data_IF_813708627738
#
_entry.id   IF_813708627738
#
_cell.length_a   1.000
_cell.length_b   1.000
_cell.length_c   1.000
_cell.angle_alpha   90.00
_cell.angle_beta   90.00
_cell.angle_gamma   90.00
#
_symmetry.space_group_name_H-M   'P 1'
#
loop_
_entity.id
_entity.type
_entity.pdbx_description
1 polymer ?
#
# COMPACT_ATOMS: atom_id res chain seq x y z
N UNK A 1 -65.11 17.62 42.79
CA UNK A 1 -64.45 18.74 41.69
C UNK A 1 -63.90 17.41 40.56
N UNK A 2 -64.66 17.20 39.66
CA UNK A 2 -65.88 17.46 38.48
C UNK A 2 -65.66 18.86 37.89
N UNK A 3 -64.63 19.21 37.12
CA UNK A 3 -65.55 19.14 35.49
C UNK A 3 -64.31 18.91 34.58
N UNK A 4 -65.18 18.29 33.84
CA UNK A 4 -64.67 17.57 32.44
C UNK A 4 -64.09 18.18 31.22
N UNK A 5 -64.14 17.09 29.91
CA UNK A 5 -64.35 17.13 28.67
C UNK A 5 -64.07 18.21 27.89
N UNK A 6 -63.05 18.27 27.15
CA UNK A 6 -62.51 18.68 25.87
C UNK A 6 -62.44 17.32 24.69
N UNK A 7 -63.45 16.56 24.01
CA UNK A 7 -62.99 16.22 22.88
C UNK A 7 -62.71 17.40 21.76
N UNK A 8 -61.89 17.24 20.90
CA UNK A 8 -61.52 17.56 19.47
C UNK A 8 -62.65 16.92 18.74
N UNK A 9 -63.64 17.04 18.11
CA UNK A 9 -64.10 16.10 16.95
C UNK A 9 -63.23 16.66 16.09
N UNK A 10 -62.82 15.52 14.92
CA UNK A 10 -61.69 15.27 13.78
C UNK A 10 -62.73 15.77 12.88
N UNK A 11 -63.14 17.33 12.11
CA UNK A 11 -63.54 17.13 10.99
C UNK A 11 -62.59 16.04 10.18
N UNK A 12 -63.75 15.12 9.70
CA UNK A 12 -62.95 14.59 8.71
C UNK A 12 -63.33 14.84 7.16
N UNK A 13 -63.79 15.67 6.53
CA UNK A 13 -64.43 16.35 5.53
C UNK A 13 -64.48 17.93 5.25
N UNK A 14 -62.80 17.98 4.80
CA UNK A 14 -62.45 19.39 3.79
C UNK A 14 -60.83 19.02 3.54
N UNK A 15 -60.98 17.92 3.29
CA UNK A 15 -59.44 17.78 2.11
C UNK A 15 -59.94 17.21 0.23
N UNK A 16 -60.98 18.13 0.03
CA UNK A 16 -61.58 17.70 -1.28
C UNK A 16 -60.17 18.79 -1.74
N UNK A 17 -59.25 18.12 -2.73
CA UNK A 17 -59.14 18.46 -4.06
C UNK A 17 -58.89 20.10 -4.28
N UNK A 18 -57.50 20.17 -3.83
CA UNK A 18 -56.74 21.62 -4.20
C UNK A 18 -55.57 20.72 -5.14
N UNK A 19 -55.82 19.97 -6.01
CA UNK A 19 -54.68 19.46 -6.53
C UNK A 19 -54.91 20.70 -8.06
N UNK A 20 -54.30 21.94 -7.76
CA UNK A 20 -53.99 22.73 -8.91
C UNK A 20 -53.10 21.83 -10.02
N UNK A 21 -53.82 21.80 -11.02
CA UNK A 21 -53.81 21.20 -12.27
C UNK A 21 -52.24 21.92 -12.91
N UNK A 22 -51.35 21.70 -12.39
CA UNK A 22 -49.80 21.91 -13.14
C UNK A 22 -50.23 22.28 -14.84
N UNK A 23 -50.37 23.72 -15.23
CA UNK A 23 -50.36 23.29 -16.86
C UNK A 23 -49.17 22.85 -17.31
N UNK A 24 -49.52 21.71 -18.16
CA UNK A 24 -47.84 21.72 -19.11
C UNK A 24 -47.01 22.34 -19.28
N UNK A 25 -47.36 23.39 -20.19
CA UNK A 25 -46.30 24.72 -20.09
C UNK A 25 -45.17 24.97 -18.96
N UNK A 26 -46.04 24.99 -17.66
CA UNK A 26 -45.38 25.46 -16.24
C UNK A 26 -44.74 23.82 -16.12
N UNK A 27 -44.72 22.52 -16.31
CA UNK A 27 -43.87 21.85 -16.28
C UNK A 27 -42.66 21.75 -17.27
N UNK A 28 -42.78 21.83 -18.11
CA UNK A 28 -41.66 22.17 -18.83
C UNK A 28 -40.80 23.04 -18.82
N UNK A 29 -41.09 24.52 -17.99
CA UNK A 29 -40.79 25.50 -17.81
C UNK A 29 -39.94 24.80 -16.71
N UNK A 30 -40.18 24.39 -15.32
CA UNK A 30 -39.73 24.09 -13.98
C UNK A 30 -38.27 23.54 -14.20
N UNK A 31 -38.94 22.25 -15.30
CA UNK A 31 -37.47 21.06 -16.03
C UNK A 31 -36.43 22.35 -16.89
N UNK A 32 -37.20 23.28 -17.48
CA UNK A 32 -35.69 23.88 -18.36
C UNK A 32 -34.85 24.29 -17.26
N UNK A 33 -36.24 25.58 -15.94
CA UNK A 33 -35.56 26.14 -15.06
C UNK A 33 -34.59 25.24 -14.30
N UNK A 34 -34.96 24.23 -13.45
CA UNK A 34 -34.54 23.36 -12.84
C UNK A 34 -32.87 22.65 -13.60
N UNK A 35 -32.84 22.92 -14.97
CA UNK A 35 -31.61 22.19 -15.86
C UNK A 35 -30.97 23.36 -15.73
N UNK A 36 -31.47 24.80 -16.23
CA UNK A 36 -30.93 25.76 -15.81
C UNK A 36 -29.87 26.13 -14.73
N UNK A 37 -29.97 25.94 -13.71
CA UNK A 37 -30.06 26.15 -12.28
C UNK A 37 -29.23 24.54 -12.02
N UNK A 38 -28.97 23.64 -12.17
CA UNK A 38 -28.53 22.89 -12.68
C UNK A 38 -26.87 22.75 -12.26
N UNK A 39 -25.98 22.69 -11.23
CA UNK A 39 -24.61 22.63 -11.19
C UNK A 39 -24.08 21.38 -12.06
N UNK A 40 -24.88 20.55 -12.55
CA UNK A 40 -23.75 19.92 -13.18
C UNK A 40 -23.68 20.29 -14.69
N UNK A 41 -22.07 20.47 -14.98
CA UNK A 41 -21.81 20.94 -16.26
C UNK A 41 -22.56 20.09 -17.53
N UNK A 42 -23.16 18.63 -17.35
CA UNK A 42 -23.40 17.86 -18.49
C UNK A 42 -24.66 18.07 -18.35
N UNK A 43 -25.56 18.69 -17.56
CA UNK A 43 -26.96 18.98 -17.74
C UNK A 43 -27.04 20.57 -18.52
N UNK A 44 -26.10 21.39 -17.98
CA UNK A 44 -26.07 22.68 -18.53
C UNK A 44 -25.57 22.50 -20.17
N UNK A 45 -24.54 21.89 -20.97
CA UNK A 45 -24.31 21.21 -22.20
C UNK A 45 -25.69 20.89 -22.77
N UNK A 46 -26.57 20.05 -22.32
CA UNK A 46 -27.48 19.35 -22.84
C UNK A 46 -28.65 20.46 -22.81
N UNK A 47 -28.97 21.38 -22.37
CA UNK A 47 -29.93 22.58 -21.90
C UNK A 47 -29.43 23.42 -23.18
N UNK A 48 -27.84 23.36 -23.23
CA UNK A 48 -27.37 24.86 -24.31
C UNK A 48 -27.11 24.08 -25.77
N UNK A 49 -27.06 22.60 -25.86
CA UNK A 49 -27.23 22.02 -27.22
C UNK A 49 -29.21 21.65 -27.83
N UNK A 50 -29.58 21.69 -26.73
CA UNK A 50 -30.96 21.66 -26.71
C UNK A 50 -31.54 22.91 -27.31
N UNK A 51 -31.19 23.95 -26.47
CA UNK A 51 -31.32 25.28 -27.49
C UNK A 51 -30.69 25.51 -28.96
N UNK A 52 -29.66 25.40 -28.82
CA UNK A 52 -29.22 25.53 -30.09
C UNK A 52 -29.20 24.69 -31.23
N UNK A 53 -29.28 23.83 -31.14
CA UNK A 53 -30.20 22.25 -32.23
C UNK A 53 -28.74 21.99 -32.91
N UNK A 54 -27.78 22.44 -32.04
CA UNK A 54 -26.59 21.78 -32.94
C UNK A 54 -25.95 20.45 -31.88
N UNK A 55 -26.49 19.34 -32.67
CA UNK A 55 -25.89 18.02 -32.26
C UNK A 55 -24.40 18.17 -32.78
N UNK A 56 -23.53 18.55 -32.22
CA UNK A 56 -22.34 18.01 -32.67
C UNK A 56 -21.44 17.67 -31.39
N UNK A 57 -21.14 16.56 -31.23
CA UNK A 57 -20.16 15.50 -30.56
C UNK A 57 -18.99 16.46 -30.44
N UNK A 58 -18.54 16.99 -29.13
CA UNK A 58 -17.55 17.72 -29.06
C UNK A 58 -16.20 16.34 -28.89
N UNK A 59 -15.60 16.27 -29.99
CA UNK A 59 -14.66 15.18 -29.90
C UNK A 59 -13.51 15.46 -28.85
N UNK A 60 -13.72 15.10 -27.44
CA UNK A 60 -12.64 14.91 -26.70
C UNK A 60 -11.65 14.35 -27.02
N UNK A 61 -10.21 14.56 -26.95
CA UNK A 61 -9.00 14.15 -27.59
C UNK A 61 -9.35 12.27 -26.54
N UNK A 62 -8.73 11.45 -27.14
CA UNK A 62 -8.96 10.44 -26.69
C UNK A 62 -7.95 10.30 -24.84
N UNK A 63 -7.12 10.89 -25.11
CA UNK A 63 -6.09 11.12 -23.47
C UNK A 63 -7.15 11.41 -22.50
N UNK A 64 -7.90 12.59 -22.92
CA UNK A 64 -8.94 12.88 -21.72
C UNK A 64 -9.95 12.13 -21.37
N UNK A 65 -10.97 11.30 -22.78
CA UNK A 65 -11.42 10.57 -22.26
C UNK A 65 -10.69 9.05 -21.20
N UNK A 66 -9.50 8.61 -21.58
CA UNK A 66 -9.19 7.91 -21.16
C UNK A 66 -9.06 8.30 -19.37
N UNK A 67 -7.97 9.64 -19.38
CA UNK A 67 -8.09 9.96 -18.45
C UNK A 67 -9.31 10.29 -17.14
N UNK A 68 -10.00 11.12 -17.72
CA UNK A 68 -11.66 10.71 -17.56
C UNK A 68 -11.86 9.53 -16.55
N UNK A 69 -12.22 8.34 -17.59
CA UNK A 69 -12.55 7.00 -17.57
C UNK A 69 -11.48 6.73 -16.14
N UNK A 70 -10.42 6.86 -15.95
CA UNK A 70 -9.58 6.47 -14.81
C UNK A 70 -9.68 7.39 -13.39
N UNK A 71 -9.76 8.61 -13.74
CA UNK A 71 -10.23 9.31 -12.34
C UNK A 71 -11.78 8.77 -11.87
N UNK A 72 -12.65 8.62 -12.71
CA UNK A 72 -13.72 8.40 -12.38
C UNK A 72 -13.72 6.83 -11.37
N UNK A 73 -12.62 6.18 -12.04
CA UNK A 73 -12.57 5.02 -11.17
C UNK A 73 -11.51 4.99 -9.58
N UNK A 74 -10.88 6.27 -9.83
CA UNK A 74 -10.12 6.43 -8.66
C UNK A 74 -10.65 7.39 -7.48
N UNK A 75 -12.22 7.87 -8.11
CA UNK A 75 -13.05 8.94 -7.38
C UNK A 75 -14.37 7.85 -6.88
N UNK A 76 -14.53 7.69 -5.65
CA UNK A 76 -16.03 6.94 -5.55
C UNK A 76 -17.07 8.17 -5.95
N UNK A 77 -18.38 7.72 -6.48
CA UNK A 77 -19.43 8.92 -6.59
C UNK A 77 -20.39 8.77 -5.92
N UNK A 78 -20.96 10.00 -5.43
CA UNK A 78 -22.00 10.11 -4.42
C UNK A 78 -23.10 9.12 -4.63
N UNK A 79 -23.34 9.17 -5.95
CA UNK A 79 -24.38 8.05 -6.64
C UNK A 79 -24.02 6.83 -6.35
N UNK A 80 -23.09 6.13 -6.70
CA UNK A 80 -22.33 4.80 -6.02
C UNK A 80 -22.89 4.06 -4.84
N UNK A 81 -23.23 5.48 -3.73
CA UNK A 81 -23.39 4.40 -2.45
C UNK A 81 -25.24 4.80 -2.41
N UNK A 82 -25.90 5.30 -3.04
CA UNK A 82 -27.31 4.43 -3.20
C UNK A 82 -27.73 4.09 -4.81
N UNK A 83 -28.93 3.46 -4.42
CA UNK A 83 -29.32 3.10 -5.96
C UNK A 83 -30.99 4.21 -6.60
N UNK A 84 -31.36 4.02 -8.01
CA UNK A 84 -32.24 5.20 -8.85
C UNK A 84 -33.47 4.39 -8.30
N UNK A 85 -34.03 3.65 -7.99
CA UNK A 85 -35.72 3.80 -7.49
C UNK A 85 -36.06 4.67 -6.64
N UNK A 86 -35.68 5.35 -5.44
CA UNK A 86 -36.64 6.33 -4.35
C UNK A 86 -35.12 6.64 -3.93
N UNK A 87 -34.79 7.96 -3.97
CA UNK A 87 -33.61 8.94 -3.28
C UNK A 87 -34.21 9.89 -2.57
N UNK A 88 -34.20 9.97 -1.45
CA UNK A 88 -34.33 11.17 -0.91
C UNK A 88 -33.27 11.97 -0.81
N UNK A 89 -33.80 13.70 -0.35
CA UNK A 89 -32.54 14.30 0.15
C UNK A 89 -31.54 14.28 0.84
N UNK A 90 -31.65 13.89 1.84
CA UNK A 90 -31.41 13.29 3.18
C UNK A 90 -29.98 12.40 2.67
N UNK A 91 -30.63 11.35 2.08
CA UNK A 91 -30.00 9.69 1.52
C UNK A 91 -28.55 10.33 0.15
N UNK A 92 -29.14 11.59 -0.30
CA UNK A 92 -27.92 11.68 -1.08
C UNK A 92 -26.81 12.46 -0.52
N UNK A 93 -27.39 13.42 0.30
CA UNK A 93 -26.53 14.30 1.55
C UNK A 93 -25.91 13.35 2.16
N UNK A 94 -25.73 12.56 2.75
CA UNK A 94 -24.80 11.42 3.70
C UNK A 94 -23.86 10.20 2.77
N UNK A 95 -24.58 10.07 1.20
CA UNK A 95 -23.84 9.87 0.63
C UNK A 95 -22.63 11.03 -0.56
N UNK A 96 -23.08 11.95 0.14
CA UNK A 96 -21.95 13.05 -0.49
C UNK A 96 -20.72 12.24 0.60
N UNK A 97 -21.66 12.80 1.70
CA UNK A 97 -20.58 12.85 3.05
C UNK A 97 -19.89 11.49 3.28
N UNK A 98 -20.65 10.77 3.10
CA UNK A 98 -19.71 9.14 2.81
C UNK A 98 -18.37 9.14 1.79
N UNK A 99 -18.96 10.07 0.41
CA UNK A 99 -18.06 9.74 -0.79
C UNK A 99 -16.67 10.60 -0.54
N UNK A 100 -16.79 11.82 0.47
CA UNK A 100 -15.79 12.53 0.64
C UNK A 100 -15.46 12.12 1.84
N UNK A 101 -15.56 11.09 2.65
CA UNK A 101 -14.67 10.67 3.59
C UNK A 101 -13.81 9.68 3.45
N UNK A 102 -14.70 8.69 2.00
CA UNK A 102 -13.99 7.46 1.81
C UNK A 102 -12.75 7.77 0.47
N UNK A 103 -12.32 9.47 -0.03
CA UNK A 103 -11.99 10.02 -0.77
C UNK A 103 -11.01 10.46 0.06
N UNK A 104 -11.12 10.71 1.54
CA UNK A 104 -10.00 11.39 2.20
C UNK A 104 -9.44 10.50 2.57
N UNK A 105 -9.78 9.57 3.36
CA UNK A 105 -9.27 8.26 3.66
C UNK A 105 -8.46 7.39 2.48
N UNK A 106 -8.61 7.76 1.43
CA UNK A 106 -8.06 6.79 0.40
C UNK A 106 -6.90 7.93 0.02
N UNK A 107 -7.28 9.36 -0.37
CA UNK A 107 -5.70 9.88 -0.63
C UNK A 107 -4.88 9.96 0.58
N UNK A 108 -5.45 10.26 2.34
CA UNK A 108 -4.39 9.93 2.51
C UNK A 108 -3.81 8.54 2.87
N UNK A 109 -3.89 7.62 2.52
CA UNK A 109 -3.50 6.18 2.47
C UNK A 109 -2.38 6.25 1.03
N UNK A 110 -2.73 7.03 -0.26
CA UNK A 110 -2.19 7.38 -1.25
C UNK A 110 -1.00 8.33 -1.04
N UNK A 111 -0.88 9.13 -0.27
CA UNK A 111 -0.01 10.00 0.06
C UNK A 111 0.91 9.13 1.45
N UNK A 112 0.96 8.67 2.19
CA UNK A 112 1.47 7.61 3.04
C UNK A 112 2.10 6.50 2.37
N UNK A 113 1.37 5.90 1.54
CA UNK A 113 2.26 4.89 0.98
C UNK A 113 3.25 4.73 -0.30
N UNK A 114 2.70 6.31 -0.70
CA UNK A 114 3.86 6.93 -1.89
C UNK A 114 5.30 6.47 -1.55
N UNK A 115 5.71 6.94 -0.57
CA UNK A 115 7.12 7.35 -0.41
C UNK A 115 7.69 5.73 -0.35
N UNK A 116 6.88 4.43 0.84
CA UNK A 116 7.41 3.09 0.30
C UNK A 116 7.48 2.68 -0.83
N UNK A 117 6.13 2.49 -1.69
CA UNK A 117 6.32 2.12 -3.02
C UNK A 117 7.12 3.09 -3.79
N UNK A 118 7.93 3.91 -3.83
CA UNK A 118 9.07 4.67 -4.22
C UNK A 118 10.35 4.19 -4.11
N UNK A 119 10.82 3.63 -2.71
CA UNK A 119 11.79 3.12 -2.51
C UNK A 119 11.91 1.38 -3.10
N UNK A 120 10.84 1.11 -2.82
CA UNK A 120 10.64 -0.37 -3.65
C UNK A 120 10.69 -0.35 -4.59
N UNK A 121 10.77 0.21 -5.29
CA UNK A 121 10.96 0.48 -6.63
C UNK A 121 12.24 1.03 -7.38
N UNK A 122 13.20 1.54 -6.40
CA UNK A 122 14.24 1.87 -6.39
C UNK A 122 15.13 0.99 -7.70
N UNK A 123 15.14 -0.44 -7.53
CA UNK A 123 15.93 -0.77 -8.59
C UNK A 123 15.67 -0.57 -10.03
N UNK A 124 14.56 0.04 -10.42
CA UNK A 124 14.16 0.09 -11.89
C UNK A 124 14.69 1.69 -12.02
N UNK A 125 15.30 2.27 -11.38
CA UNK A 125 15.94 3.47 -11.95
C UNK A 125 15.00 4.61 -11.67
N UNK A 126 15.20 5.99 -12.99
CA UNK A 126 13.99 6.52 -13.61
C UNK A 126 12.78 5.98 -14.09
N UNK A 127 12.78 4.29 -14.51
CA UNK A 127 11.42 3.98 -14.37
C UNK A 127 10.57 3.80 -13.52
N UNK A 128 10.96 3.96 -11.98
CA UNK A 128 10.27 3.43 -10.96
C UNK A 128 9.18 4.46 -10.70
N UNK A 129 8.69 5.55 -11.36
CA UNK A 129 7.67 6.09 -11.24
C UNK A 129 6.57 5.67 -11.66
N UNK A 130 6.62 5.11 -12.73
CA UNK A 130 5.58 4.02 -12.93
C UNK A 130 4.65 3.34 -12.62
N UNK A 131 5.42 1.85 -12.00
CA UNK A 131 5.08 0.96 -10.94
C UNK A 131 4.94 1.64 -9.87
N UNK A 132 5.21 2.36 -9.08
CA UNK A 132 4.64 3.11 -7.71
C UNK A 132 3.55 3.59 -8.22
N UNK A 133 3.48 4.85 -8.93
CA UNK A 133 2.13 5.43 -8.92
C UNK A 133 1.09 4.20 -9.54
N UNK A 134 1.42 3.43 -10.19
CA UNK A 134 0.36 2.23 -10.81
C UNK A 134 0.18 1.67 -9.84
N UNK A 135 0.73 1.46 -9.05
CA UNK A 135 0.23 0.30 -7.35
C UNK A 135 -0.64 0.82 -6.87
N UNK A 136 -0.22 2.27 -6.14
CA UNK A 136 -0.55 3.32 -5.52
C UNK A 136 -1.90 3.25 -6.13
N UNK A 137 -2.46 3.61 -7.46
CA UNK A 137 -3.84 4.30 -7.92
C UNK A 137 -4.26 2.79 -7.92
N UNK A 138 -3.72 1.39 -8.08
CA UNK A 138 -4.30 0.13 -8.23
C UNK A 138 -4.90 -0.17 -7.07
N UNK A 139 -4.48 0.39 -5.63
CA UNK A 139 -4.92 0.10 -4.29
C UNK A 139 -6.32 1.04 -4.51
N UNK A 140 -5.84 2.42 -4.52
CA UNK A 140 -7.01 2.97 -4.50
C UNK A 140 -7.72 3.10 -4.75
N UNK A 141 -7.82 2.39 -6.52
CA UNK A 141 -8.89 2.48 -7.00
C UNK A 141 -9.81 0.97 -6.63
N UNK A 142 -8.67 -0.22 -5.78
CA UNK A 142 -9.30 -1.18 -5.11
C UNK A 142 -10.52 -0.91 -3.69
N UNK A 143 -9.67 -0.21 -3.15
CA UNK A 143 -10.80 0.62 -2.03
C UNK A 143 -12.00 1.28 -2.24
N UNK A 144 -12.00 1.75 -3.04
CA UNK A 144 -13.45 2.36 -3.80
C UNK A 144 -14.54 1.50 -4.43
N UNK A 145 -13.47 0.84 -5.14
CA UNK A 145 -14.73 -0.28 -5.59
C UNK A 145 -15.21 -1.17 -4.06
N UNK A 146 -14.10 -1.72 -3.57
CA UNK A 146 -14.81 -2.57 -2.41
C UNK A 146 -15.63 -1.48 -1.67
N UNK A 147 -15.63 -0.38 -1.44
CA UNK A 147 -16.28 0.59 -0.40
C UNK A 147 -17.82 0.69 -1.30
N UNK A 148 -17.89 1.02 -2.34
CA UNK A 148 -19.11 1.31 -2.99
C UNK A 148 -19.64 -0.38 -3.41
N UNK A 149 -19.19 -1.34 -3.28
CA UNK A 149 -19.84 -2.67 -3.44
C UNK A 149 -19.91 -3.27 -2.55
N UNK A 150 -19.15 -2.30 -0.76
CA UNK A 150 -20.05 -2.91 0.25
C UNK A 150 -21.15 -2.42 0.55
N UNK A 151 -21.29 -0.81 -0.16
CA UNK A 151 -22.65 0.04 -0.03
C UNK A 151 -23.56 -0.50 -0.46
N UNK A 152 -23.31 -1.27 -1.73
CA UNK A 152 -24.40 -1.40 -2.72
C UNK A 152 -24.80 -2.74 -2.22
N UNK A 153 -25.02 -3.45 -0.93
CA UNK A 153 -25.67 -4.48 -0.34
C UNK A 153 -26.83 -4.54 -1.06
N UNK A 154 -27.37 -5.51 -2.08
CA UNK A 154 -28.91 -6.16 -1.99
C UNK A 154 -29.44 -7.02 -1.27
N UNK A 155 -30.91 -6.70 -0.93
CA UNK A 155 -31.33 -7.51 0.31
C UNK A 155 -31.42 -9.13 -0.41
N UNK A 156 -31.27 -9.31 -1.44
CA UNK A 156 -31.12 -10.38 -2.25
C UNK A 156 -29.53 -11.60 -2.50
N UNK A 157 -28.66 -10.63 -2.40
CA UNK A 157 -27.07 -10.74 -2.41
C UNK A 157 -25.96 -9.99 -1.60
N UNK A 158 -26.36 -10.91 -0.27
CA UNK A 158 -25.65 -10.51 1.03
C UNK A 158 -23.72 -11.20 0.78
N UNK A 159 -23.82 -12.36 -0.18
CA UNK A 159 -22.80 -12.70 0.00
C UNK A 159 -21.62 -11.90 -0.90
N UNK A 160 -21.83 -11.47 -1.88
CA UNK A 160 -21.10 -10.24 -2.33
C UNK A 160 -20.60 -9.08 -1.69
N UNK A 161 -21.54 -8.32 -1.00
CA UNK A 161 -21.46 -7.37 0.09
C UNK A 161 -20.40 -8.22 1.22
N UNK A 162 -20.56 -9.43 1.81
CA UNK A 162 -19.75 -10.08 2.16
C UNK A 162 -18.22 -10.27 1.94
N UNK A 163 -18.44 -10.63 0.76
CA UNK A 163 -16.85 -10.78 0.00
C UNK A 163 -16.20 -8.88 -0.07
N UNK A 164 -17.13 -8.29 -0.72
CA UNK A 164 -16.76 -6.52 -0.28
C UNK A 164 -16.20 -6.30 0.66
N UNK A 165 -16.82 -6.71 1.85
CA UNK A 165 -16.52 -6.41 2.71
C UNK A 165 -15.10 -6.81 3.51
N UNK A 166 -14.90 -7.68 3.47
CA UNK A 166 -13.43 -8.56 3.41
C UNK A 166 -12.45 -8.38 2.79
N UNK A 167 -13.00 -8.26 1.20
CA UNK A 167 -11.78 -7.18 0.73
C UNK A 167 -11.53 -5.86 1.60
N UNK A 168 -12.17 -4.84 1.28
CA UNK A 168 -11.96 -3.32 2.33
C UNK A 168 -11.60 -3.99 3.69
N UNK A 169 -11.81 -4.46 4.14
CA UNK A 169 -11.22 -4.87 5.63
C UNK A 169 -9.60 -5.10 5.20
N UNK A 170 -9.28 -6.13 4.82
CA UNK A 170 -7.89 -6.25 4.06
C UNK A 170 -6.91 -5.37 3.31
N UNK A 171 -7.64 -4.49 2.66
CA UNK A 171 -6.87 -3.31 1.52
C UNK A 171 -6.50 -2.41 2.63
N UNK A 172 -7.69 -2.33 3.56
CA UNK A 172 -7.28 -0.64 4.70
C UNK A 172 -6.19 -1.36 5.78
N UNK A 173 -6.26 -2.61 6.18
CA UNK A 173 -5.08 -3.22 7.11
C UNK A 173 -3.87 -2.89 6.51
N UNK A 174 -3.61 -3.85 5.09
CA UNK A 174 -2.63 -3.28 4.06
C UNK A 174 -2.38 -2.25 4.34
N UNK A 175 -2.81 -1.19 3.68
CA UNK A 175 -2.18 -0.08 3.55
C UNK A 175 -1.91 0.82 4.89
N UNK A 176 -2.76 0.83 6.02
CA UNK A 176 -2.19 1.31 7.35
C UNK A 176 -0.99 0.51 7.98
N UNK A 177 -0.57 -0.38 7.41
CA UNK A 177 0.77 -0.97 7.77
C UNK A 177 1.51 -0.21 6.66
N UNK A 178 1.31 -0.28 5.58
CA UNK A 178 1.94 0.31 4.58
C UNK A 178 2.36 1.57 4.89
N UNK A 179 1.65 2.30 5.41
CA UNK A 179 1.22 3.96 5.96
C UNK A 179 2.08 4.19 6.83
N UNK A 180 2.20 3.24 7.94
CA UNK A 180 3.20 3.01 8.93
C UNK A 180 4.81 3.27 8.56
N UNK A 181 5.20 2.02 8.09
CA UNK A 181 6.33 1.73 6.90
C UNK A 181 6.83 2.79 6.26
N UNK A 182 5.97 3.14 5.47
CA UNK A 182 6.56 4.16 4.50
C UNK A 182 6.92 5.71 5.25
N UNK A 183 5.91 5.75 6.28
CA UNK A 183 6.42 6.91 6.93
C UNK A 183 7.64 7.26 7.97
N UNK A 184 7.42 5.62 8.42
CA UNK A 184 9.19 5.20 8.85
C UNK A 184 10.02 5.31 8.32
N UNK A 185 10.07 4.86 6.98
CA UNK A 185 11.46 5.58 5.94
C UNK A 185 11.64 6.93 5.98
N UNK A 186 10.68 7.25 5.31
CA UNK A 186 10.32 8.57 5.08
C UNK A 186 11.20 9.46 5.97
N UNK A 187 11.08 9.71 7.43
CA UNK A 187 11.25 10.35 8.52
C UNK A 187 12.46 9.52 9.41
N UNK A 188 12.77 8.73 9.49
CA UNK A 188 13.91 7.59 10.55
C UNK A 188 14.77 7.10 9.34
N UNK A 189 14.89 7.37 8.08
CA UNK A 189 16.13 7.30 7.18
C UNK A 189 17.63 7.02 7.41
N UNK A 190 18.30 7.99 7.96
CA UNK A 190 19.50 7.82 8.64
C UNK A 190 19.41 7.18 10.11
N UNK A 191 18.48 6.78 11.02
CA UNK A 191 18.31 5.51 11.66
C UNK A 191 18.50 4.36 11.68
N UNK A 192 17.65 4.00 10.26
CA UNK A 192 17.61 2.48 9.59
C UNK A 192 18.86 2.56 8.61
N UNK A 193 19.26 3.53 8.09
CA UNK A 193 20.95 2.95 7.60
C UNK A 193 22.17 2.81 8.64
N UNK A 194 22.02 3.64 9.92
CA UNK A 194 22.63 3.56 10.88
C UNK A 194 22.65 2.26 11.40
N UNK A 195 21.07 1.79 12.12
CA UNK A 195 21.21 0.32 12.54
C UNK A 195 21.83 -0.83 11.52
N UNK A 196 21.37 -0.57 9.95
CA UNK A 196 22.04 -1.53 9.09
C UNK A 196 23.40 -1.24 9.52
N UNK A 197 24.25 -0.48 9.48
CA UNK A 197 25.83 -0.23 9.57
C UNK A 197 26.00 -0.95 10.36
N UNK A 198 25.42 -0.76 12.19
CA UNK A 198 26.03 -1.60 13.18
C UNK A 198 25.54 -2.72 12.82
N UNK A 199 24.46 -3.17 12.41
CA UNK A 199 24.19 -4.60 12.36
C UNK A 199 25.61 -5.40 11.49
N UNK A 200 25.94 -4.48 10.22
CA UNK A 200 26.74 -4.83 9.36
C UNK A 200 28.15 -4.61 9.94
N UNK A 201 28.56 -4.08 10.60
CA UNK A 201 30.03 -3.99 11.15
C UNK A 201 29.78 -4.52 12.41
N UNK A 202 28.87 -4.87 13.36
CA UNK A 202 29.16 -6.25 15.05
C UNK A 202 28.68 -7.14 14.57
N UNK A 203 28.27 -7.44 13.61
CA UNK A 203 28.70 -8.82 12.82
C UNK A 203 29.52 -9.73 12.36
N UNK A 204 29.95 -8.64 11.33
CA UNK A 204 30.73 -9.22 10.42
C UNK A 204 32.57 -8.88 11.42
N UNK A 205 32.79 -7.59 12.44
CA UNK A 205 33.63 -7.61 13.20
C UNK A 205 33.77 -8.80 14.35
N UNK A 206 32.90 -8.64 14.79
CA UNK A 206 33.05 -9.41 15.72
C UNK A 206 33.07 -10.74 15.16
N UNK A 207 32.54 -11.20 14.43
CA UNK A 207 32.73 -12.70 14.23
C UNK A 207 34.22 -12.75 13.48
N UNK A 208 34.99 -12.17 13.23
CA UNK A 208 36.17 -11.94 12.14
C UNK A 208 37.43 -11.97 13.45
N UNK A 209 36.93 -10.59 14.50
CA UNK A 209 37.89 -10.70 15.52
C UNK A 209 38.20 -11.97 16.14
N UNK A 210 36.72 -12.41 16.44
CA UNK A 210 36.82 -13.61 17.33
C UNK A 210 37.25 -15.03 16.11
N UNK A 211 38.06 -15.13 15.18
CA UNK A 211 38.25 -15.86 13.89
C UNK A 211 39.75 -15.70 13.95
N UNK A 212 40.16 -14.55 14.58
CA UNK A 212 41.50 -13.68 14.57
C UNK A 212 42.22 -14.19 15.96
N UNK A 213 40.83 -13.85 17.34
CA UNK A 213 41.68 -14.46 18.02
C UNK A 213 41.59 -15.42 18.41
N UNK A 214 41.36 -16.64 17.63
CA UNK A 214 40.51 -18.10 17.69
C UNK A 214 42.59 -18.33 17.15
N UNK A 215 42.68 -18.01 16.07
CA UNK A 215 43.94 -18.29 15.36
C UNK A 215 45.29 -17.71 16.58
N UNK A 216 44.86 -16.76 16.81
CA UNK A 216 46.36 -16.00 17.26
C UNK A 216 46.50 -16.27 18.69
N UNK A 217 45.29 -17.97 19.46
CA UNK A 217 45.45 -18.53 20.45
C UNK A 217 45.77 -19.55 20.25
N UNK A 218 45.30 -20.38 18.78
CA UNK A 218 45.73 -21.42 18.04
C UNK A 218 47.25 -22.35 17.71
N UNK A 219 48.41 -21.05 18.26
CA UNK A 219 49.91 -21.86 18.22
C UNK A 219 49.65 -22.50 19.10
N UNK A 220 49.23 -23.23 20.10
CA UNK A 220 48.88 -24.33 21.04
C UNK A 220 48.21 -25.27 19.93
N UNK A 221 47.89 -25.12 18.98
CA UNK A 221 47.74 -26.76 17.83
C UNK A 221 48.55 -27.78 18.09
N UNK A 222 47.84 -28.90 18.21
CA UNK A 222 48.68 -29.87 19.51
C UNK A 222 49.80 -30.58 18.45
N UNK A 223 49.72 -30.21 17.13
CA UNK A 223 50.68 -30.40 16.16
C UNK A 223 52.00 -29.11 16.26
N UNK A 224 51.74 -28.56 16.67
CA UNK A 224 53.33 -26.83 16.44
C UNK A 224 53.59 -27.05 17.74
N UNK A 225 53.22 -27.86 19.26
CA UNK A 225 53.59 -27.92 20.33
C UNK A 225 54.40 -29.45 20.16
N UNK A 226 53.68 -30.38 19.46
CA UNK A 226 54.38 -31.69 19.65
C UNK A 226 56.01 -30.98 18.43
N UNK A 227 56.26 -30.52 17.53
CA UNK A 227 56.86 -30.28 16.85
C UNK A 227 58.25 -29.62 17.05
N UNK A 228 57.69 -28.38 18.31
CA UNK A 228 58.45 -27.71 18.94
C UNK A 228 58.86 -28.28 20.03
N UNK A 229 58.40 -28.77 21.20
CA UNK A 229 58.84 -30.15 21.92
C UNK A 229 59.98 -30.97 21.33
N UNK A 230 60.18 -31.50 20.06
CA UNK A 230 60.70 -32.36 19.83
C UNK A 230 61.98 -31.67 18.92
N UNK A 231 61.92 -30.19 18.53
CA UNK A 231 62.59 -29.43 18.26
C UNK A 231 63.52 -29.46 19.64
N UNK A 232 63.09 -28.58 20.75
CA UNK A 232 63.81 -28.01 21.79
C UNK A 232 64.73 -29.43 22.40
N UNK A 233 63.76 -30.68 22.73
CA UNK A 233 64.76 -32.34 22.95
C UNK A 233 65.42 -32.74 22.15
N UNK A 234 65.94 -32.51 20.43
CA UNK A 234 66.71 -32.61 20.02
C UNK A 234 67.96 -31.81 20.40
N UNK A 235 67.62 -30.45 20.33
CA UNK A 235 68.54 -29.17 20.96
C UNK A 235 69.39 -29.78 21.67
N UNK A 236 68.22 -30.13 22.90
CA UNK A 236 69.21 -30.39 24.39
C UNK A 236 69.85 -31.90 24.17
N UNK A 237 69.89 -32.21 23.60
CA UNK A 237 69.82 -34.09 23.12
C UNK A 237 71.51 -33.67 22.75
N UNK A 238 71.48 -32.68 21.62
CA UNK A 238 72.82 -32.20 20.87
C UNK A 238 74.01 -31.37 21.91
N UNK A 239 73.24 -30.77 22.76
CA UNK A 239 74.03 -30.14 23.72
C UNK A 239 74.40 -31.35 24.96
N UNK A 240 74.48 -32.56 25.08
CA UNK A 240 74.70 -33.11 25.69
C UNK A 240 75.43 -34.46 25.10
N UNK A 241 76.03 -34.33 24.12
CA UNK A 241 76.81 -35.33 23.29
C UNK A 241 78.49 -34.18 22.50
N UNK A 242 79.31 -35.53 22.79
CA UNK A 242 80.51 -34.74 22.06
C UNK A 242 80.60 -34.17 20.96
N UNK A 243 80.95 -32.49 20.42
CA UNK A 243 80.95 -32.11 19.57
C UNK A 243 82.12 -32.84 18.23
N UNK A 244 81.50 -33.14 17.28
CA UNK A 244 82.52 -34.40 16.25
C UNK A 244 81.65 -35.63 16.68
N UNK A 245 81.37 -36.53 17.00
CA UNK A 245 80.74 -37.49 17.36
C UNK A 245 79.87 -37.95 16.06
N UNK A 246 79.46 -39.13 15.39
CA UNK A 246 78.96 -39.44 14.68
C UNK A 246 77.30 -39.36 15.02
N UNK A 247 77.38 -39.24 16.41
CA UNK A 247 75.59 -39.67 16.51
C UNK A 247 75.38 -38.02 16.45
N UNK A 248 76.35 -37.18 16.91
CA UNK A 248 75.96 -35.80 17.07
C UNK A 248 75.75 -35.09 15.54
N UNK A 249 76.62 -35.95 14.65
CA UNK A 249 76.52 -35.51 12.98
C UNK A 249 75.16 -35.76 12.89
N UNK A 250 74.49 -36.74 12.67
CA UNK A 250 73.29 -37.60 12.54
C UNK A 250 72.53 -36.82 13.22
N UNK A 251 71.99 -36.54 14.43
CA UNK A 251 70.82 -35.82 15.14
C UNK A 251 71.15 -34.41 14.76
N UNK A 252 72.53 -33.81 14.00
CA UNK A 252 72.53 -32.12 13.86
C UNK A 252 71.65 -32.23 12.67
N UNK A 253 71.80 -32.81 11.65
CA UNK A 253 71.53 -32.58 10.23
C UNK A 253 70.26 -33.30 10.55
N UNK A 254 69.50 -33.99 11.09
CA UNK A 254 67.68 -34.37 11.35
C UNK A 254 67.60 -32.98 12.07
N UNK A 255 67.85 -32.10 13.16
CA UNK A 255 67.43 -31.33 13.68
C UNK A 255 67.38 -29.89 12.49
N UNK A 256 68.42 -29.62 12.26
CA UNK A 256 68.87 -28.40 11.57
C UNK A 256 68.73 -28.39 9.91
N UNK A 257 69.37 -29.53 9.13
CA UNK A 257 69.84 -29.80 8.05
C UNK A 257 70.88 -29.84 7.76
N UNK A 258 71.39 -30.11 7.07
CA UNK A 258 73.26 -29.98 6.57
C UNK A 258 73.53 -29.01 6.70
N UNK A 259 75.15 -28.29 6.99
CA UNK A 259 75.53 -27.50 7.04
C UNK A 259 75.86 -26.66 5.32
N UNK A 260 75.70 -27.25 4.79
CA UNK A 260 75.73 -26.71 2.77
C UNK A 260 74.19 -26.07 2.70
N UNK A 261 73.08 -26.87 3.28
CA UNK A 261 71.70 -26.28 3.44
C UNK A 261 71.37 -24.95 4.15
N UNK A 262 72.41 -24.64 4.42
CA UNK A 262 72.12 -23.49 5.57
C UNK A 262 71.30 -22.26 4.99
N UNK A 263 71.96 -22.33 4.16
CA UNK A 263 71.57 -20.78 3.18
C UNK A 263 70.47 -21.75 1.41
N UNK A 264 70.32 -22.60 2.06
CA UNK A 264 68.89 -23.19 1.15
C UNK A 264 67.41 -22.79 0.91
N UNK A 265 66.89 -22.18 -0.18
CA UNK A 265 65.48 -22.09 0.10
C UNK A 265 64.68 -23.02 0.64
N UNK A 266 64.71 -22.95 2.02
CA UNK A 266 63.14 -24.38 2.45
C UNK A 266 61.79 -24.47 1.94
N UNK A 267 61.77 -22.77 1.42
CA UNK A 267 59.83 -23.00 1.38
C UNK A 267 59.47 -23.94 0.04
N UNK A 268 60.27 -24.69 -0.74
CA UNK A 268 60.02 -25.24 -1.93
C UNK A 268 59.74 -26.90 -1.55
N UNK A 269 60.39 -27.62 -0.45
CA UNK A 269 60.32 -28.53 -0.26
C UNK A 269 59.31 -29.16 0.45
N UNK A 270 58.83 -30.52 0.62
CA UNK A 270 57.65 -30.96 1.02
C UNK A 270 57.87 -30.80 2.40
N UNK A 271 56.93 -30.99 3.34
CA UNK A 271 57.07 -30.42 4.88
C UNK A 271 57.35 -31.85 5.48
N UNK A 272 57.29 -33.36 5.28
CA UNK A 272 57.18 -34.30 5.32
C UNK A 272 59.22 -34.38 5.43
N UNK A 273 59.87 -34.03 4.74
CA UNK A 273 61.09 -33.55 4.12
C UNK A 273 61.93 -32.60 4.95
N UNK A 274 61.83 -31.49 5.70
CA UNK A 274 62.32 -30.43 6.28
C UNK A 274 62.82 -31.12 7.56
N UNK A 275 64.06 -30.58 8.14
CA UNK A 275 64.46 -31.03 9.43
C UNK A 275 63.69 -30.18 10.56
N UNK A 276 63.74 -30.89 11.93
CA UNK A 276 62.30 -30.82 12.49
C UNK A 276 62.25 -29.03 13.00
N UNK A 277 63.70 -28.71 13.59
CA UNK A 277 63.29 -27.11 13.54
C UNK A 277 63.22 -26.29 12.41
N UNK A 278 62.71 -26.65 11.25
CA UNK A 278 62.22 -25.97 10.42
C UNK A 278 61.05 -26.03 10.02
N UNK A 279 60.41 -27.24 10.28
CA UNK A 279 59.10 -27.63 10.11
C UNK A 279 58.62 -26.40 11.12
N UNK A 280 58.91 -26.56 12.38
CA UNK A 280 58.52 -25.35 13.26
C UNK A 280 58.29 -23.89 12.82
N UNK A 281 59.36 -23.65 12.19
CA UNK A 281 59.69 -22.07 11.66
C UNK A 281 58.40 -22.42 10.29
N UNK A 282 58.17 -23.16 9.67
CA UNK A 282 57.11 -23.07 8.64
C UNK A 282 55.98 -22.90 9.13
N UNK A 283 55.68 -23.77 10.25
CA UNK A 283 54.07 -23.79 11.07
C UNK A 283 53.85 -22.48 11.53
N UNK A 284 54.94 -21.78 12.37
CA UNK A 284 55.15 -20.35 12.42
C UNK A 284 55.25 -19.32 11.45
N UNK A 285 55.48 -19.65 10.22
CA UNK A 285 55.33 -18.47 9.21
C UNK A 285 53.85 -18.89 8.56
N UNK A 286 53.55 -19.95 8.39
CA UNK A 286 52.52 -20.06 7.80
C UNK A 286 51.11 -19.85 8.36
N UNK A 287 51.55 -19.84 9.96
CA UNK A 287 50.79 -19.16 10.93
C UNK A 287 50.86 -17.51 10.95
N UNK A 288 51.53 -16.76 10.81
CA UNK A 288 51.10 -15.34 10.59
C UNK A 288 51.23 -15.06 9.39
N UNK A 289 51.27 -15.80 8.41
CA UNK A 289 50.71 -15.27 7.20
C UNK A 289 49.03 -15.51 7.00
N UNK A 290 48.57 -16.44 7.54
CA UNK A 290 47.24 -16.43 7.96
C UNK A 290 46.29 -15.26 8.72
N UNK A 291 47.21 -15.06 9.98
CA UNK A 291 46.42 -13.66 10.76
C UNK A 291 46.60 -12.57 10.21
N UNK A 292 48.01 -12.40 9.44
CA UNK A 292 47.88 -11.66 8.57
C UNK A 292 47.10 -11.36 7.56
N UNK A 293 46.68 -12.23 6.28
CA UNK A 293 45.87 -11.88 5.95
C UNK A 293 44.22 -11.88 6.15
N UNK A 294 43.71 -12.43 7.02
CA UNK A 294 42.68 -12.30 8.01
C UNK A 294 42.58 -11.12 8.88
N UNK A 295 44.14 -10.51 9.11
CA UNK A 295 43.87 -8.99 9.66
C UNK A 295 43.59 -7.70 8.44
N UNK A 296 44.27 -8.28 7.16
CA UNK A 296 44.24 -7.40 5.74
C UNK A 296 42.75 -7.23 5.21
N UNK A 297 42.04 -8.66 5.38
CA UNK A 297 40.65 -8.75 4.99
C UNK A 297 40.13 -7.82 6.11
N UNK A 298 40.12 -7.91 7.17
CA UNK A 298 39.15 -6.33 7.84
C UNK A 298 39.83 -5.68 8.08
N UNK A 299 40.80 -4.93 7.17
CA UNK A 299 41.58 -3.73 6.48
C UNK A 299 40.74 -3.32 5.33
N UNK A 300 40.04 -4.80 4.70
CA UNK A 300 39.02 -4.20 3.29
C UNK A 300 37.69 -4.52 3.38
N UNK A 301 37.42 -4.50 5.03
CA UNK A 301 35.46 -4.36 5.53
C UNK A 301 34.81 -2.94 5.02
N UNK A 302 35.92 -1.95 4.70
CA UNK A 302 35.24 -0.44 4.06
C UNK A 302 34.76 -1.31 2.58
N UNK A 303 35.19 -1.71 1.69
CA UNK A 303 34.89 -2.19 0.63
C UNK A 303 33.52 -2.92 0.66
N UNK A 304 32.99 -3.79 1.38
CA UNK A 304 31.89 -3.80 1.74
C UNK A 304 30.97 -3.20 2.06
N UNK A 305 31.12 -1.95 3.25
CA UNK A 305 30.04 -0.61 3.46
C UNK A 305 29.80 -0.23 2.19
N UNK A 306 31.32 0.05 1.17
CA UNK A 306 30.89 0.49 -0.02
C UNK A 306 30.33 -0.03 -1.15
N UNK A 307 29.38 -1.25 -0.86
CA UNK A 307 28.51 -2.42 -1.96
C UNK A 307 27.30 -2.04 -1.10
N UNK A 308 26.84 -1.62 -0.30
CA UNK A 308 25.66 -1.33 0.44
C UNK A 308 25.55 0.10 0.60
N UNK A 309 26.35 1.15 0.58
CA UNK A 309 26.28 2.59 0.87
C UNK A 309 26.49 3.32 -0.21
N UNK A 310 26.20 4.70 -0.94
CA UNK A 310 26.56 5.64 -1.48
C UNK A 310 27.97 6.28 -0.84
N UNK A 311 28.63 7.11 -1.56
CA UNK A 311 29.37 7.66 -1.21
C UNK A 311 28.78 8.56 -0.15
N UNK A 312 27.66 8.99 0.01
CA UNK A 312 27.09 9.54 0.99
C UNK A 312 26.77 9.12 1.99
N UNK A 313 26.83 7.68 1.84
CA UNK A 313 26.50 7.07 3.26
C UNK A 313 25.15 6.47 3.22
N UNK A 314 24.59 6.86 1.87
CA UNK A 314 23.00 6.32 2.01
C UNK A 314 22.63 4.47 1.34
N UNK A 315 22.03 3.83 1.81
CA UNK A 315 21.65 2.66 1.18
C UNK A 315 21.39 2.56 -0.22
N UNK A 316 22.18 1.97 -0.88
CA UNK A 316 22.41 1.96 -2.48
C UNK A 316 21.00 0.84 -2.89
N UNK A 317 20.20 -0.10 -2.11
CA UNK A 317 19.49 -0.82 -2.80
C UNK A 317 18.21 -0.48 -1.81
N UNK A 318 17.03 0.16 -2.86
CA UNK A 318 15.95 0.40 -2.16
C UNK A 318 15.05 -0.47 -1.47
N UNK A 319 15.13 -1.72 -2.00
CA UNK A 319 14.28 -2.71 -1.56
C UNK A 319 14.89 -3.05 -0.40
N UNK A 320 15.99 -3.27 0.23
CA UNK A 320 16.87 -3.59 1.74
C UNK A 320 16.18 -2.44 2.38
N UNK A 321 16.19 -1.09 2.07
CA UNK A 321 15.30 -0.32 3.37
C UNK A 321 13.58 -0.23 3.31
N UNK A 322 13.08 -0.73 1.98
CA UNK A 322 12.02 -1.34 2.19
C UNK A 322 11.90 -2.62 3.46
N UNK A 323 12.73 -3.60 3.18
CA UNK A 323 12.85 -4.39 4.10
C UNK A 323 13.17 -4.42 5.24
N UNK A 324 14.00 -3.44 5.88
CA UNK A 324 14.55 -2.94 7.16
C UNK A 324 13.68 -2.28 7.51
N UNK A 325 12.73 -0.99 7.02
CA UNK A 325 11.63 -0.31 7.65
C UNK A 325 10.57 -1.12 7.86
N UNK A 326 10.01 -1.86 7.03
CA UNK A 326 9.16 -3.31 7.67
C UNK A 326 9.77 -4.23 8.93
N UNK A 327 10.31 -4.93 8.82
CA UNK A 327 11.13 -5.65 10.31
C UNK A 327 11.22 -4.41 11.33
N UNK A 328 11.61 -3.04 11.43
CA UNK A 328 11.70 -2.41 11.91
C UNK A 328 10.48 -1.65 12.41
N UNK A 329 9.28 -1.36 11.67
CA UNK A 329 7.67 -1.32 12.26
C UNK A 329 7.13 -2.22 13.03
N UNK A 330 7.00 -3.65 11.93
CA UNK A 330 6.66 -4.38 12.47
C UNK A 330 7.04 -5.08 14.26
N UNK A 331 8.55 -4.82 14.15
CA UNK A 331 9.47 -5.58 15.64
C UNK A 331 9.12 -4.35 16.79
N UNK A 332 8.79 -3.37 16.45
CA UNK A 332 8.40 -2.42 17.38
C UNK A 332 7.41 -2.31 17.65
N UNK A 333 6.38 -2.38 16.81
CA UNK A 333 4.51 -2.41 16.87
C UNK A 333 4.33 -3.49 17.48
N UNK A 334 4.94 -4.98 17.79
CA UNK A 334 4.76 -6.24 18.27
C UNK A 334 5.02 -5.77 19.89
N UNK A 335 6.08 -5.81 19.87
CA UNK A 335 6.73 -5.23 20.99
C UNK A 335 5.83 -4.50 21.69
N UNK A 336 5.15 -3.58 21.62
CA UNK A 336 4.95 -2.33 22.43
C UNK A 336 5.58 -1.07 22.35
N UNK A 337 6.98 -1.05 21.47
CA UNK A 337 8.39 -0.49 21.13
C UNK A 337 7.38 1.16 20.94
N UNK A 338 6.14 1.25 21.39
CA UNK A 338 5.24 2.78 20.21
C UNK A 338 6.22 4.16 20.47
N UNK A 339 6.91 4.12 21.40
CA UNK A 339 8.27 5.79 21.80
C UNK A 339 8.90 5.62 20.42
N UNK A 340 9.62 4.36 20.04
CA UNK A 340 10.82 3.98 18.87
C UNK A 340 9.86 4.71 17.34
N UNK A 341 8.45 4.44 17.62
CA UNK A 341 7.56 4.79 16.00
C UNK A 341 7.44 5.92 15.91
N UNK A 342 6.99 6.87 17.04
CA UNK A 342 6.63 8.40 16.80
C UNK A 342 5.68 8.50 15.88
N UNK A 343 6.34 9.59 14.91
CA UNK A 343 5.57 9.44 13.98
C UNK A 343 4.77 8.58 12.66
N UNK A 344 5.28 7.61 12.72
CA UNK A 344 5.01 6.59 11.89
C UNK A 344 3.88 5.44 12.36
N UNK A 345 3.59 5.74 14.06
CA UNK A 345 2.51 5.52 14.53
C UNK A 345 1.64 6.03 14.56
N UNK A 346 1.99 7.14 14.45
CA UNK A 346 0.57 8.37 14.17
C UNK A 346 -0.07 8.08 13.31
N UNK A 347 0.56 7.99 11.62
CA UNK A 347 0.21 8.29 10.53
C UNK A 347 -0.43 6.75 10.37
N UNK A 348 -0.15 5.29 10.90
CA UNK A 348 -0.97 4.10 10.80
C UNK A 348 -2.22 4.59 11.55
N UNK A 349 -2.21 5.04 12.78
CA UNK A 349 -3.61 5.29 13.60
C UNK A 349 -4.41 6.16 12.91
N UNK A 350 -4.03 6.83 12.03
CA UNK A 350 -4.27 8.10 11.68
C UNK A 350 -5.37 7.41 9.69
N UNK A 351 -4.48 7.04 9.48
CA UNK A 351 -4.85 5.85 8.21
C UNK A 351 -5.39 5.14 8.68
N UNK A 352 -5.47 3.55 9.66
CA UNK A 352 -6.32 2.94 10.57
C UNK A 352 -7.87 3.48 11.32
N UNK A 353 -8.06 4.93 11.46
CA UNK A 353 -9.05 5.25 12.04
C UNK A 353 -9.82 5.72 10.82
N UNK A 354 -9.10 6.58 10.18
CA UNK A 354 -10.03 7.31 9.20
C UNK A 354 -11.09 6.35 7.89
N UNK A 355 -9.96 4.83 7.91
CA UNK A 355 -10.52 3.90 7.11
C UNK A 355 -11.74 3.13 7.99
N UNK A 356 -11.37 3.11 8.96
CA UNK A 356 -12.42 2.54 10.02
C UNK A 356 -13.80 3.52 9.96
N UNK A 357 -14.07 4.59 9.87
CA UNK A 357 -14.98 5.86 10.18
C UNK A 357 -15.12 5.51 8.62
N UNK A 358 -14.62 5.48 7.12
CA UNK A 358 -15.27 5.77 6.63
C UNK A 358 -15.95 3.87 5.83
N UNK A 359 -15.33 3.11 6.38
CA UNK A 359 -16.04 1.55 6.42
C UNK A 359 -17.30 1.73 6.96
N UNK A 360 -17.26 2.10 8.24
CA UNK A 360 -18.44 2.24 8.89
C UNK A 360 -19.53 3.18 8.17
N UNK A 361 -19.27 4.17 7.46
CA UNK A 361 -20.48 4.97 7.09
C UNK A 361 -20.83 4.17 5.93
N UNK A 362 -20.08 3.47 4.95
CA UNK A 362 -19.92 2.78 4.04
C UNK A 362 -20.98 1.30 4.33
N UNK A 363 -20.95 0.82 5.40
CA UNK A 363 -21.64 -0.43 6.06
C UNK A 363 -23.24 0.45 6.53
N UNK A 364 -23.21 1.12 7.40
CA UNK A 364 -24.72 2.29 7.46
C UNK A 364 -25.01 2.75 6.42
N UNK A 365 -24.94 2.99 5.78
CA UNK A 365 -25.41 3.31 4.11
C UNK A 365 -25.95 2.12 3.59
N UNK A 366 -25.28 1.00 3.98
CA UNK A 366 -25.46 -0.78 3.07
C UNK A 366 -27.30 -0.56 4.06
N UNK A 367 -27.05 -0.55 5.37
CA UNK A 367 -28.40 -1.00 6.29
C UNK A 367 -29.41 -0.09 6.07
N UNK A 368 -29.07 1.11 5.88
CA UNK A 368 -30.28 2.20 5.88
C UNK A 368 -31.44 1.46 4.88
N UNK A 369 -32.38 1.79 5.90
CA UNK A 369 -33.88 1.76 4.62
C UNK A 369 -34.00 2.58 3.60
N UNK A 370 -33.90 3.39 3.18
CA UNK A 370 -33.65 4.54 2.08
C UNK A 370 -33.32 3.73 1.00
N UNK A 371 -31.63 3.46 1.47
CA UNK A 371 -30.66 3.00 0.71
C UNK A 371 -30.90 1.83 0.17
N UNK A 372 -32.01 0.87 1.01
CA UNK A 372 -32.27 -0.71 0.46
C UNK A 372 -33.63 -0.46 -0.41
N UNK A 373 -34.46 0.74 -0.13
CA UNK A 373 -35.25 1.06 -1.34
C UNK A 373 -35.00 1.68 -2.75
N UNK A 374 -33.94 2.73 -2.58
CA UNK A 374 -33.20 2.81 -3.46
C UNK A 374 -32.79 1.84 -4.16
N UNK A 375 -32.54 1.03 -4.14
CA UNK A 375 -32.04 -0.72 -4.99
C UNK A 375 -32.97 -1.66 -5.38
N UNK A 376 -34.40 -1.30 -4.79
CA UNK A 376 -34.80 -2.12 -4.95
C UNK A 376 -35.60 -2.77 -5.91
N UNK A 377 -35.55 -3.66 -7.06
CA UNK A 377 -36.21 -3.70 -8.79
C UNK A 377 -37.58 -3.31 -8.26
N UNK A 378 -38.62 -4.17 -7.09
CA UNK A 378 -39.71 -3.80 -7.12
C UNK A 378 -40.39 -2.22 -7.18
N UNK A 379 -39.56 -1.58 -6.24
CA UNK A 379 -40.33 0.17 -6.66
C UNK A 379 -39.16 0.82 -7.56
N UNK A 380 -38.56 0.39 -8.45
CA UNK A 380 -37.94 1.04 -9.82
C UNK A 380 -38.77 0.32 -10.78
N UNK A 381 -39.33 -0.38 -10.87
CA UNK A 381 -40.65 -1.26 -11.56
C UNK A 381 -41.99 -0.56 -11.35
N UNK A 382 -42.18 -0.01 -10.40
CA UNK A 382 -43.35 0.54 -9.86
C UNK A 382 -43.48 1.84 -10.23
N UNK A 383 -41.99 2.31 -10.35
CA UNK A 383 -41.88 4.25 -10.51
C UNK A 383 -42.04 3.76 -11.97
N UNK A 384 -41.37 3.12 -13.02
CA UNK A 384 -41.70 2.81 -14.12
C UNK A 384 -42.78 2.73 -14.73
N UNK A 385 -43.72 1.89 -14.69
CA UNK A 385 -45.33 1.85 -14.39
C UNK A 385 -45.88 3.12 -14.39
N UNK A 386 -46.07 3.73 -13.18
CA UNK A 386 -46.21 5.15 -12.73
C UNK A 386 -46.01 6.03 -13.76
N UNK A 387 -44.94 5.85 -13.96
CA UNK A 387 -44.25 7.31 -15.04
C UNK A 387 -44.79 7.12 -16.58
N UNK A 388 -44.67 5.78 -17.27
CA UNK A 388 -45.61 5.07 -18.61
C UNK A 388 -47.15 5.53 -18.49
N UNK A 389 -47.95 4.88 -17.12
CA UNK A 389 -49.22 5.78 -17.59
C UNK A 389 -49.65 6.83 -17.27
N UNK A 390 -48.38 7.70 -16.58
CA UNK A 390 -48.48 9.18 -17.31
C UNK A 390 -48.03 9.97 -17.84
N UNK A 391 -47.07 8.85 -19.02
CA UNK A 391 -46.87 9.40 -20.20
C UNK A 391 -48.21 9.13 -21.07
N UNK A 392 -48.66 8.52 -20.54
CA UNK A 392 -49.17 8.06 -21.97
C UNK A 392 -50.93 8.71 -21.38
N UNK A 393 -51.44 9.23 -20.43
CA UNK A 393 -52.26 10.50 -19.93
C UNK A 393 -51.98 11.22 -21.20
N UNK A 394 -50.49 12.17 -20.90
CA UNK A 394 -50.18 13.22 -21.50
C UNK A 394 -50.49 13.14 -23.00
N UNK A 395 -50.03 11.74 -23.45
CA UNK A 395 -49.92 12.02 -24.68
C UNK A 395 -51.75 11.72 -25.35
N UNK A 396 -52.73 11.52 -24.81
CA UNK A 396 -54.19 11.41 -25.03
C UNK A 396 -54.90 12.92 -24.30
N UNK A 397 -53.91 13.38 -23.23
CA UNK A 397 -54.79 14.75 -23.59
C UNK A 397 -54.22 15.33 -24.72
N UNK A 398 -53.10 15.18 -24.98
CA UNK A 398 -52.65 16.50 -26.66
C UNK A 398 -53.27 15.93 -27.83
N UNK A 399 -53.58 14.33 -28.10
CA UNK A 399 -54.32 14.14 -29.03
C UNK A 399 -55.88 14.66 -28.99
N UNK A 400 -56.59 14.87 -27.40
CA UNK A 400 -57.41 15.40 -27.62
C UNK A 400 -57.91 17.19 -28.12
N UNK A 401 -56.61 17.35 -27.50
CA UNK A 401 -56.46 19.31 -27.26
C UNK A 401 -56.21 19.69 -29.30
N UNK A 402 -55.42 18.44 -29.29
CA UNK A 402 -54.96 18.49 -31.16
C UNK A 402 -56.36 17.97 -32.63
N UNK A 403 -56.95 17.44 -31.42
CA UNK A 403 -58.72 17.55 -32.23
C UNK A 403 -59.65 18.42 -32.46
N UNK A 404 -59.80 18.37 -31.10
CA UNK A 404 -60.40 20.29 -30.60
C UNK A 404 -59.97 21.22 -31.29
N UNK A 405 -58.95 21.70 -31.65
CA UNK A 405 -57.94 22.63 -32.67
C UNK A 405 -58.10 22.39 -33.86
N UNK A 406 -58.86 21.32 -34.45
CA UNK A 406 -58.80 20.75 -35.72
C UNK A 406 -60.13 20.90 -36.13
N UNK A 407 -61.29 20.71 -35.31
CA UNK A 407 -62.69 20.67 -35.66
C UNK A 407 -63.58 21.87 -34.26
N UNK A 408 -62.73 23.26 -34.40
CA UNK A 408 -63.33 23.96 -33.18
C UNK A 408 -64.93 24.04 -33.38
N UNK A 409 -65.64 23.75 -34.06
CA UNK A 409 -67.04 24.29 -34.57
C UNK A 409 -68.04 23.04 -33.96
N UNK A 410 -67.14 21.39 -33.49
CA UNK A 410 -67.76 20.62 -33.07
C UNK A 410 -68.67 20.19 -31.60
N UNK A 411 -68.12 21.15 -31.01
CA UNK A 411 -68.24 21.25 -29.80
C UNK A 411 -69.56 22.36 -29.00
N UNK A 412 -69.66 23.35 -29.63
CA UNK A 412 -70.94 24.46 -29.59
C UNK A 412 -72.16 23.90 -29.77
N UNK A 413 -72.29 22.88 -30.69
CA UNK A 413 -73.34 21.69 -31.02
C UNK A 413 -73.92 21.00 -29.86
N UNK A 414 -73.34 20.94 -29.44
CA UNK A 414 -73.69 19.45 -28.31
C UNK A 414 -74.21 20.26 -26.78
N UNK A 415 -73.65 21.75 -26.30
CA UNK A 415 -74.54 22.20 -25.13
C UNK A 415 -75.82 22.52 -25.79
N UNK A 416 -76.00 23.24 -26.93
CA UNK A 416 -77.28 23.41 -27.36
C UNK A 416 -78.45 22.57 -27.78
N UNK A 417 -78.23 21.37 -27.47
CA UNK A 417 -79.11 20.04 -27.44
C UNK A 417 -79.27 19.38 -26.03
N UNK A 418 -79.15 20.11 -24.85
CA UNK A 418 -79.65 19.74 -23.34
C UNK A 418 -80.36 21.05 -22.91
N UNK A 419 -80.92 21.91 -23.63
CA UNK A 419 -81.90 22.46 -23.07
C UNK A 419 -82.84 22.57 -23.95
#
# INVERSE_FOLDING_TARGET
MTNPNHDPKLNQDELSDNTEAVSPDSAEQELLDWAQYSSDPEVQRLVEQARTGDEQPVARPLWKQALAGAWQKLTPRSQDFYGTAAVSPELRRDAKLTTSLVSLATWLNFLSTQPLLWFAFGALGPLRLVPSVGFNLLLLGLTNISATATAKAKPNNRSWSRWALMGLISINVIQSLLAGMGTELMLSRSKLQLRKAEELTEQVIAQRESEVERLEQAPQDSRFASVQQQCQKNTQKLDQLEHGSPQWDILYIRTFGTLEEKDKDWSQLDYSNLPVCQRVERLRQNHSDKVAARRQELQQFPGKYERNFTQDGELESGNELFGIAGLYFFENLVKGNFAQLGFSLFFFFLSLSTSLMAMGMSMDMAKRNDAQRSRSDAVASERDRWFDELRLQMKERHAREQREAQHPEASDEEDDRQT
#
